data_IF_560145125057
#
_entry.id   IF_560145125057
#
_cell.length_a   1.000
_cell.length_b   1.000
_cell.length_c   1.000
_cell.angle_alpha   90.00
_cell.angle_beta   90.00
_cell.angle_gamma   90.00
#
_symmetry.space_group_name_H-M   'P 1'
#
loop_
_entity.id
_entity.type
_entity.pdbx_description
1 polymer ?
#
# COMPACT_ATOMS: atom_id res chain seq x y z
N UNK A 1 17.22 -42.30 1.99
CA UNK A 1 16.54 -42.70 0.91
C UNK A 1 16.26 -41.44 0.06
N UNK A 2 17.48 -40.65 -0.75
CA UNK A 2 17.16 -40.19 -2.02
C UNK A 2 16.14 -40.46 -3.04
N UNK A 3 15.54 -40.06 -3.36
CA UNK A 3 14.88 -40.18 -4.42
C UNK A 3 15.12 -38.59 -5.42
N UNK A 4 15.75 -39.06 -6.64
CA UNK A 4 16.00 -38.22 -7.60
C UNK A 4 15.09 -38.27 -8.75
N UNK A 5 14.28 -37.19 -8.74
CA UNK A 5 12.70 -36.92 -10.06
C UNK A 5 13.52 -36.24 -11.07
N UNK A 6 13.95 -36.96 -12.40
CA UNK A 6 14.47 -36.26 -13.87
C UNK A 6 12.95 -35.27 -14.21
N UNK A 7 13.77 -34.41 -15.02
CA UNK A 7 12.83 -33.60 -16.06
C UNK A 7 13.14 -34.26 -17.35
N UNK A 8 11.99 -34.08 -18.02
CA UNK A 8 11.65 -34.63 -19.03
C UNK A 8 12.64 -33.18 -20.62
N UNK A 9 13.15 -34.60 -21.25
CA UNK A 9 14.51 -34.08 -23.00
C UNK A 9 13.65 -32.95 -23.54
N UNK A 10 14.51 -32.24 -24.17
CA UNK A 10 14.50 -31.92 -25.51
C UNK A 10 14.88 -32.56 -26.55
N UNK A 11 13.60 -32.06 -27.32
CA UNK A 11 13.17 -32.58 -28.59
C UNK A 11 13.85 -31.82 -29.79
N UNK A 12 14.60 -31.88 -30.86
CA UNK A 12 15.21 -31.13 -31.22
C UNK A 12 14.29 -31.15 -33.31
N UNK A 13 14.69 -29.62 -33.49
CA UNK A 13 14.12 -29.27 -34.77
C UNK A 13 14.38 -29.69 -36.14
N UNK A 14 13.24 -29.94 -36.85
CA UNK A 14 13.50 -30.62 -38.38
C UNK A 14 13.69 -29.43 -39.11
N UNK A 15 14.58 -29.41 -40.37
CA UNK A 15 14.65 -28.48 -41.39
C UNK A 15 14.13 -28.96 -42.60
N UNK A 16 13.28 -28.56 -43.03
CA UNK A 16 13.29 -28.76 -44.85
C UNK A 16 13.05 -27.47 -45.71
N UNK A 17 13.66 -27.40 -46.72
CA UNK A 17 13.73 -26.74 -47.70
C UNK A 17 12.41 -26.35 -49.04
N UNK A 18 12.10 -25.17 -49.67
CA UNK A 18 12.03 -24.80 -50.59
C UNK A 18 11.20 -25.14 -51.40
N UNK A 19 10.10 -24.49 -51.80
CA UNK A 19 9.44 -24.91 -53.08
C UNK A 19 9.03 -23.64 -53.32
N UNK A 20 9.08 -22.70 -54.36
CA UNK A 20 8.74 -22.01 -55.20
C UNK A 20 7.09 -21.50 -55.81
N UNK A 21 6.23 -20.81 -55.88
CA UNK A 21 5.57 -20.57 -56.42
C UNK A 21 5.08 -19.12 -56.01
N UNK A 22 5.05 -18.25 -57.68
CA UNK A 22 4.73 -16.72 -57.67
C UNK A 22 3.24 -16.29 -57.37
N UNK A 23 3.49 -14.97 -57.04
CA UNK A 23 2.43 -14.19 -57.49
C UNK A 23 1.21 -13.95 -56.87
N UNK A 24 0.71 -12.98 -55.97
CA UNK A 24 -0.40 -12.37 -55.85
C UNK A 24 -0.41 -11.08 -55.23
N UNK A 25 -0.84 -10.34 -55.80
CA UNK A 25 -0.66 -8.73 -55.75
C UNK A 25 -1.75 -8.47 -54.33
N UNK A 26 -1.27 -8.14 -53.34
CA UNK A 26 -2.13 -7.25 -52.19
C UNK A 26 -1.29 -6.05 -51.12
N UNK A 27 -2.16 -4.90 -51.42
CA UNK A 27 -1.47 -4.24 -50.70
C UNK A 27 -0.76 -3.70 -49.86
N UNK A 28 0.16 -3.93 -49.03
CA UNK A 28 1.07 -3.65 -48.36
C UNK A 28 1.13 -2.15 -47.54
N UNK A 29 0.22 -1.81 -47.02
CA UNK A 29 0.19 -0.48 -46.16
C UNK A 29 1.53 -0.29 -45.35
N UNK A 30 2.28 0.39 -45.39
CA UNK A 30 3.56 0.76 -45.17
C UNK A 30 3.73 0.67 -43.62
N UNK A 31 4.29 0.27 -42.96
CA UNK A 31 4.91 0.00 -41.34
C UNK A 31 6.35 0.04 -41.25
N UNK A 32 7.32 0.35 -42.32
CA UNK A 32 8.53 0.65 -42.57
C UNK A 32 9.57 2.22 -42.54
N UNK A 33 8.47 3.26 -42.51
CA UNK A 33 8.79 4.18 -42.85
C UNK A 33 8.65 4.72 -41.33
N UNK A 34 8.02 4.53 -40.61
CA UNK A 34 7.66 5.27 -39.03
C UNK A 34 8.99 4.87 -38.25
N UNK A 35 9.69 3.72 -38.56
CA UNK A 35 10.80 3.60 -37.63
C UNK A 35 12.14 4.14 -37.94
N UNK A 36 12.10 4.43 -39.34
CA UNK A 36 13.41 4.86 -39.54
C UNK A 36 13.43 6.78 -39.27
N UNK A 37 12.29 7.26 -39.47
CA UNK A 37 11.84 8.27 -39.39
C UNK A 37 11.86 8.93 -37.67
N UNK A 38 11.33 8.23 -36.80
CA UNK A 38 11.73 7.90 -35.40
C UNK A 38 12.91 7.77 -34.24
N UNK A 39 13.94 7.25 -35.74
CA UNK A 39 15.48 7.51 -35.27
C UNK A 39 16.15 8.63 -35.36
N UNK A 40 15.46 9.30 -36.80
CA UNK A 40 16.56 10.56 -36.86
C UNK A 40 15.46 11.41 -36.19
N UNK A 41 14.40 11.73 -35.77
CA UNK A 41 14.21 12.19 -34.42
C UNK A 41 14.08 12.00 -32.77
N UNK A 42 14.62 11.27 -32.79
CA UNK A 42 14.92 10.96 -31.49
C UNK A 42 16.45 11.50 -31.27
N UNK A 43 17.28 11.05 -32.03
CA UNK A 43 18.83 11.78 -31.99
C UNK A 43 18.96 13.51 -32.45
N UNK A 44 18.17 13.89 -33.16
CA UNK A 44 17.68 15.69 -33.39
C UNK A 44 17.18 16.34 -31.57
N UNK A 45 16.39 15.64 -30.92
CA UNK A 45 16.07 16.07 -29.98
C UNK A 45 16.94 15.59 -29.03
N UNK A 46 17.45 14.56 -28.72
CA UNK A 46 18.74 14.27 -27.77
C UNK A 46 19.60 14.89 -28.20
N UNK A 47 20.07 15.36 -29.12
CA UNK A 47 21.27 16.48 -29.54
C UNK A 47 20.78 17.99 -28.91
N UNK A 48 19.55 18.38 -29.43
CA UNK A 48 19.11 20.05 -28.79
C UNK A 48 18.97 19.99 -27.61
N UNK A 49 18.71 18.79 -26.65
CA UNK A 49 18.75 18.60 -25.41
C UNK A 49 20.28 18.18 -24.60
N UNK A 50 21.27 17.86 -25.12
CA UNK A 50 22.58 18.30 -24.68
C UNK A 50 23.18 19.20 -25.00
N UNK A 51 22.95 19.96 -25.88
CA UNK A 51 23.38 21.52 -26.34
C UNK A 51 22.71 22.64 -25.77
N UNK A 52 21.66 22.32 -25.37
CA UNK A 52 20.81 23.40 -24.00
C UNK A 52 21.10 23.06 -22.91
N UNK A 53 21.96 21.21 -21.96
CA UNK A 53 22.37 21.41 -21.18
C UNK A 53 23.76 22.59 -20.97
N UNK A 54 24.51 23.09 -21.53
CA UNK A 54 25.29 23.37 -21.85
C UNK A 54 25.11 24.95 -21.57
N UNK A 55 24.06 25.46 -22.15
CA UNK A 55 23.56 26.53 -21.83
C UNK A 55 22.40 27.16 -20.18
N UNK A 56 22.55 25.88 -19.83
CA UNK A 56 21.68 26.46 -18.19
C UNK A 56 22.20 27.91 -17.87
N UNK A 57 21.18 28.72 -17.20
CA UNK A 57 21.45 29.63 -16.29
C UNK A 57 22.44 29.43 -15.81
N UNK A 58 23.73 30.05 -15.74
CA UNK A 58 24.88 29.59 -14.14
C UNK A 58 24.22 30.14 -13.18
N UNK A 59 23.68 29.40 -12.24
CA UNK A 59 23.25 29.64 -10.98
C UNK A 59 22.43 30.93 -10.86
N UNK A 60 20.91 30.94 -11.10
CA UNK A 60 19.76 32.05 -10.84
C UNK A 60 20.24 32.27 -8.95
N UNK A 61 21.20 32.82 -8.55
CA UNK A 61 20.99 32.89 -6.85
C UNK A 61 19.31 33.23 -6.33
N UNK A 62 19.56 31.97 -6.15
CA UNK A 62 18.29 32.05 -4.90
C UNK A 62 18.04 32.86 -4.01
N UNK A 63 17.71 34.00 -4.35
CA UNK A 63 17.66 34.85 -3.73
C UNK A 63 16.69 34.56 -2.32
N UNK A 64 16.77 34.39 -1.36
CA UNK A 64 15.91 34.38 -0.02
C UNK A 64 15.00 35.69 -0.35
N UNK A 65 13.81 35.29 -1.00
CA UNK A 65 13.22 36.30 -1.10
C UNK A 65 12.63 36.33 0.59
N UNK A 66 12.89 37.30 1.42
CA UNK A 66 12.51 37.31 2.97
C UNK A 66 10.69 37.27 2.99
N UNK A 67 10.10 37.85 1.64
CA UNK A 67 8.59 38.30 1.74
C UNK A 67 8.25 37.19 1.36
N UNK A 68 8.28 36.41 0.64
CA UNK A 68 8.18 34.84 0.30
C UNK A 68 7.76 33.93 1.57
N UNK A 69 8.97 33.87 1.92
CA UNK A 69 9.08 33.24 3.46
C UNK A 69 8.25 33.73 4.37
N UNK A 70 7.94 35.01 4.53
CA UNK A 70 7.11 36.03 5.39
C UNK A 70 5.39 35.21 5.09
N UNK A 71 5.14 35.27 3.93
CA UNK A 71 3.86 35.07 3.61
C UNK A 71 3.97 33.44 3.86
N UNK A 72 4.18 32.51 3.67
CA UNK A 72 4.38 31.16 3.68
C UNK A 72 4.58 30.68 4.76
N UNK A 73 4.93 31.69 6.02
CA UNK A 73 4.76 31.09 7.16
C UNK A 73 3.85 30.76 8.03
N UNK A 74 2.58 31.74 8.20
CA UNK A 74 1.38 31.61 8.73
C UNK A 74 0.65 30.58 8.30
N UNK A 75 0.79 30.28 6.74
CA UNK A 75 0.04 28.74 5.95
C UNK A 75 1.10 27.49 6.32
N UNK A 76 2.23 27.49 6.93
CA UNK A 76 3.02 26.47 7.30
C UNK A 76 2.85 26.32 8.77
N UNK A 77 2.90 27.67 9.80
CA UNK A 77 2.51 27.54 11.05
C UNK A 77 1.01 26.96 11.53
N UNK A 78 -0.06 27.07 10.51
CA UNK A 78 -0.98 26.82 10.63
C UNK A 78 -1.40 25.08 10.38
N UNK A 79 -1.04 24.72 9.15
CA UNK A 79 -0.58 23.23 8.84
C UNK A 79 0.19 22.28 10.01
N UNK A 80 0.95 23.09 10.47
CA UNK A 80 2.18 22.18 11.59
C UNK A 80 1.05 22.00 12.92
N UNK A 81 0.27 23.47 13.31
CA UNK A 81 -0.22 22.82 14.74
C UNK A 81 -1.64 21.93 14.32
N UNK A 82 -1.88 22.16 13.20
CA UNK A 82 -3.60 20.99 12.92
C UNK A 82 -2.29 19.66 13.06
N UNK A 83 -1.04 19.69 12.37
CA UNK A 83 -0.65 17.88 12.42
C UNK A 83 -0.13 17.57 13.67
N UNK A 84 -0.06 18.83 14.89
CA UNK A 84 0.54 18.39 15.95
C UNK A 84 -0.65 17.22 16.86
N UNK A 85 -1.89 17.82 16.48
CA UNK A 85 -3.38 17.51 17.43
C UNK A 85 -3.58 16.26 17.23
N UNK A 86 -3.19 15.71 15.57
CA UNK A 86 -3.51 14.49 14.91
C UNK A 86 -1.92 13.52 15.27
N UNK A 87 -0.73 14.35 14.85
CA UNK A 87 0.42 12.96 14.87
C UNK A 87 0.84 12.50 16.34
N UNK A 88 0.54 13.34 17.47
CA UNK A 88 1.31 13.14 18.74
C UNK A 88 0.11 12.54 19.66
N UNK A 89 -1.11 12.35 19.35
CA UNK A 89 -1.69 11.16 19.81
C UNK A 89 -1.71 10.10 19.38
N UNK A 90 -1.54 10.00 17.76
CA UNK A 90 -1.36 8.48 17.02
C UNK A 90 0.22 8.42 17.47
N UNK A 91 0.69 8.88 17.22
CA UNK A 91 2.56 8.38 17.43
C UNK A 91 2.61 7.69 18.83
N UNK A 92 1.83 8.44 20.02
CA UNK A 92 1.71 7.73 20.94
C UNK A 92 1.10 6.37 21.40
N UNK A 93 0.04 6.64 20.67
CA UNK A 93 -0.77 5.42 20.66
C UNK A 93 -0.34 3.97 20.16
N UNK A 94 -0.12 4.42 18.62
CA UNK A 94 1.30 3.02 17.67
C UNK A 94 2.68 2.86 18.27
N UNK A 95 3.03 3.74 18.52
CA UNK A 95 4.56 3.86 19.28
C UNK A 95 4.16 2.91 20.67
N UNK A 96 3.06 3.50 21.22
CA UNK A 96 2.85 2.67 22.60
C UNK A 96 2.30 1.17 22.83
N UNK A 97 1.62 0.75 21.33
CA UNK A 97 1.31 -0.57 21.05
C UNK A 97 1.99 -1.61 20.47
N UNK A 98 3.34 -0.68 19.43
CA UNK A 98 4.88 -1.83 18.84
C UNK A 98 5.62 -1.81 20.29
N UNK A 99 5.56 -0.93 21.27
CA UNK A 99 6.51 -1.39 22.48
C UNK A 99 6.05 -2.53 23.73
N UNK A 100 4.25 -2.19 23.65
CA UNK A 100 3.77 -3.19 24.38
C UNK A 100 3.73 -4.49 23.39
N UNK A 101 3.60 -4.31 22.31
CA UNK A 101 4.09 -6.00 21.62
C UNK A 101 5.12 -6.23 21.65
N UNK A 102 6.27 -5.92 21.54
CA UNK A 102 8.01 -6.58 22.14
C UNK A 102 7.65 -7.01 23.28
N UNK A 103 7.24 -6.29 24.09
CA UNK A 103 7.44 -6.71 25.75
C UNK A 103 6.31 -8.00 26.18
N UNK A 104 5.52 -7.90 25.27
CA UNK A 104 4.27 -8.98 25.40
C UNK A 104 4.58 -10.28 24.98
N UNK A 105 5.61 -9.75 23.82
CA UNK A 105 6.27 -11.11 22.43
C UNK A 105 7.12 -12.05 23.03
N UNK A 106 8.18 -10.66 24.12
CA UNK A 106 8.98 -10.94 24.76
C UNK A 106 9.02 -11.67 25.91
N UNK A 107 8.91 -11.26 26.51
CA UNK A 107 8.44 -11.74 28.59
C UNK A 107 7.28 -12.93 27.95
N UNK A 108 6.23 -12.33 27.22
CA UNK A 108 4.98 -13.53 27.66
C UNK A 108 5.45 -14.98 26.69
N UNK A 109 5.78 -14.91 25.90
CA UNK A 109 6.62 -16.08 24.74
C UNK A 109 7.67 -16.50 24.71
N UNK A 110 8.39 -15.99 25.00
CA UNK A 110 10.05 -15.04 24.64
C UNK A 110 10.44 -15.48 22.60
N UNK A 111 9.84 -15.06 22.37
CA UNK A 111 9.62 -14.73 20.95
C UNK A 111 10.45 -12.96 21.03
N UNK A 112 11.54 -12.92 20.02
CA UNK A 112 11.66 -11.69 19.77
C UNK A 112 11.30 -11.06 18.49
N UNK A 113 10.07 -9.70 18.36
CA UNK A 113 9.90 -9.44 17.27
C UNK A 113 10.99 -8.82 16.28
N UNK A 114 11.93 -8.35 16.81
CA UNK A 114 13.20 -7.51 16.18
C UNK A 114 13.44 -8.88 15.36
N UNK A 115 13.75 -10.16 15.78
CA UNK A 115 14.34 -11.28 15.06
C UNK A 115 12.90 -11.67 13.81
N UNK A 116 12.17 -11.39 13.54
CA UNK A 116 11.06 -11.13 12.86
C UNK A 116 10.78 -10.36 11.61
N UNK A 117 11.90 -9.36 11.91
CA UNK A 117 11.95 -8.08 11.08
C UNK A 117 13.21 -9.21 9.98
N UNK A 118 12.80 -10.09 9.37
CA UNK A 118 13.63 -10.60 8.33
C UNK A 118 13.76 -9.23 6.88
N UNK A 119 15.11 -9.04 6.15
CA UNK A 119 15.42 -8.31 5.41
C UNK A 119 14.36 -8.31 4.50
N UNK A 120 14.12 -7.38 4.04
CA UNK A 120 13.27 -7.39 2.55
C UNK A 120 13.59 -8.40 1.47
N UNK A 121 12.78 -9.46 1.21
CA UNK A 121 13.34 -9.82 -0.29
C UNK A 121 12.91 -8.81 -1.26
N UNK A 122 13.78 -8.41 -1.82
CA UNK A 122 13.76 -6.95 -3.12
C UNK A 122 12.66 -7.96 -4.07
N UNK A 123 12.19 -8.44 -4.20
CA UNK A 123 11.30 -9.84 -4.74
C UNK A 123 9.94 -8.92 -4.93
N UNK A 124 9.54 -9.19 -6.30
CA UNK A 124 8.32 -8.31 -6.72
C UNK A 124 6.90 -8.93 -5.22
N UNK A 125 7.38 -10.18 -4.30
CA UNK A 125 6.04 -10.62 -3.59
C UNK A 125 5.23 -10.03 -3.10
N UNK A 126 5.64 -9.28 -2.46
CA UNK A 126 5.00 -8.29 -0.96
C UNK A 126 4.42 -7.44 -1.62
N UNK A 127 4.27 -6.64 -3.18
CA UNK A 127 3.53 -5.66 -3.54
C UNK A 127 2.14 -6.39 -4.17
N UNK A 128 2.10 -7.24 -4.27
CA UNK A 128 1.14 -8.61 -4.80
C UNK A 128 -0.29 -8.29 -3.72
N UNK A 129 0.52 -8.52 -2.48
CA UNK A 129 -0.68 -8.43 -1.37
C UNK A 129 -1.17 -6.94 -1.12
N UNK A 130 -0.68 -5.95 -1.65
CA UNK A 130 -1.28 -4.48 -1.63
C UNK A 130 -2.16 -4.24 -3.02
N UNK A 131 -2.07 -5.28 -4.03
CA UNK A 131 -3.18 -5.42 -5.04
C UNK A 131 -4.79 -5.47 -4.67
N UNK A 132 -4.98 -7.10 -4.28
CA UNK A 132 -6.54 -6.36 -3.44
C UNK A 132 -6.84 -5.39 -2.63
N UNK A 133 -6.06 -5.09 -1.75
CA UNK A 133 -6.45 -4.09 -0.80
C UNK A 133 -6.75 -2.71 -1.83
N UNK A 134 -5.76 -2.60 -2.46
CA UNK A 134 -6.14 -1.19 -3.78
C UNK A 134 -7.40 -1.05 -4.95
N UNK A 135 -7.36 -2.43 -4.88
CA UNK A 135 -8.81 -2.95 -6.14
C UNK A 135 -10.03 -2.61 -5.03
N UNK A 136 -10.05 -3.35 -3.87
CA UNK A 136 -11.17 -3.36 -3.34
C UNK A 136 -11.42 -1.64 -2.49
N UNK A 137 -9.80 -0.81 -2.43
CA UNK A 137 -10.14 0.59 -2.53
C UNK A 137 -10.45 1.92 -3.61
N UNK A 138 -10.41 1.07 -4.60
CA UNK A 138 -10.50 1.93 -6.02
C UNK A 138 -12.47 0.96 -6.33
N UNK A 139 -12.73 0.22 -6.17
CA UNK A 139 -14.09 -0.38 -6.02
C UNK A 139 -14.95 0.88 -4.75
N UNK A 140 -14.94 0.87 -3.59
CA UNK A 140 -15.10 1.68 -2.67
C UNK A 140 -15.42 3.43 -3.38
N UNK A 141 -14.36 3.93 -3.84
CA UNK A 141 -14.47 4.92 -4.11
C UNK A 141 -15.41 4.83 -5.51
N UNK A 142 -15.41 4.14 -6.35
CA UNK A 142 -16.18 4.35 -7.20
C UNK A 142 -17.65 4.03 -7.44
N UNK A 143 -18.17 3.76 -6.19
CA UNK A 143 -19.02 2.47 -6.11
C UNK A 143 -19.97 3.04 -4.70
N UNK A 144 -18.90 3.88 -4.10
CA UNK A 144 -20.24 4.18 -2.62
C UNK A 144 -21.09 5.09 -2.54
N UNK A 145 -21.76 5.33 -3.86
CA UNK A 145 -22.91 6.33 -3.69
C UNK A 145 -23.94 5.05 -4.32
N UNK A 146 -23.42 4.08 -4.87
CA UNK A 146 -23.91 3.13 -5.42
C UNK A 146 -24.39 1.95 -4.70
N UNK A 147 -23.43 1.85 -3.52
CA UNK A 147 -23.64 0.64 -2.98
C UNK A 147 -23.89 1.01 -1.36
N UNK A 148 -25.17 0.71 -0.57
CA UNK A 148 -25.53 1.25 0.56
C UNK A 148 -24.81 0.81 1.44
N UNK A 149 -24.45 -0.13 1.77
CA UNK A 149 -23.09 -0.85 2.48
C UNK A 149 -21.48 0.12 2.56
N UNK A 150 -21.00 0.18 1.11
CA UNK A 150 -19.87 0.55 1.25
C UNK A 150 -20.71 2.59 1.34
N UNK A 151 -21.66 2.90 0.86
CA UNK A 151 -22.08 4.29 1.49
C UNK A 151 -21.88 4.51 3.25
N UNK A 152 -22.27 3.53 3.97
CA UNK A 152 -22.31 3.38 5.27
C UNK A 152 -20.95 3.76 5.89
N UNK A 153 -19.91 2.95 5.01
CA UNK A 153 -18.38 3.28 5.43
C UNK A 153 -17.99 4.47 5.24
N UNK A 154 -18.16 5.45 3.79
CA UNK A 154 -18.22 6.55 3.74
C UNK A 154 -18.52 7.56 4.74
N UNK A 155 -19.85 7.21 5.24
CA UNK A 155 -20.22 7.98 5.75
C UNK A 155 -19.77 8.01 7.52
N UNK A 156 -19.10 7.13 7.73
CA UNK A 156 -18.60 7.08 9.00
C UNK A 156 -17.06 6.92 9.23
N UNK A 157 -16.48 7.37 7.73
CA UNK A 157 -15.43 7.86 7.85
C UNK A 157 -14.96 9.45 7.78
N UNK A 158 -16.28 9.61 6.75
CA UNK A 158 -16.68 11.24 6.64
C UNK A 158 -16.49 11.70 7.89
N UNK A 159 -17.26 11.42 8.90
CA UNK A 159 -17.47 11.99 10.52
C UNK A 159 -16.35 11.89 10.83
N UNK A 160 -15.64 10.67 11.00
CA UNK A 160 -14.38 10.47 12.28
C UNK A 160 -13.34 10.69 11.34
N UNK A 161 -12.77 10.72 10.17
CA UNK A 161 -11.36 10.36 9.88
C UNK A 161 -10.93 11.43 8.60
N UNK A 162 -12.09 11.67 7.93
CA UNK A 162 -11.73 12.63 7.03
C UNK A 162 -11.62 14.57 7.98
N UNK A 163 -12.06 14.53 9.22
CA UNK A 163 -11.87 16.20 9.41
C UNK A 163 -10.37 15.98 10.00
N UNK A 164 -9.93 15.19 10.48
CA UNK A 164 -8.56 15.11 10.45
C UNK A 164 -7.65 14.93 9.83
N UNK A 165 -8.32 13.96 8.84
CA UNK A 165 -7.35 13.83 6.81
C UNK A 165 -7.26 14.94 6.62
N UNK A 166 -8.02 15.83 6.02
CA UNK A 166 -8.07 17.31 5.51
C UNK A 166 -7.32 18.20 5.43
N UNK A 167 -7.21 18.73 6.69
CA UNK A 167 -6.09 19.46 6.92
C UNK A 167 -4.88 19.20 7.43
N UNK A 168 -4.08 18.20 6.80
CA UNK A 168 -2.57 17.28 7.21
C UNK A 168 -2.25 17.62 5.44
N UNK A 169 -0.78 17.83 5.77
CA UNK A 169 0.02 17.62 4.88
C UNK A 169 0.11 15.83 4.25
N UNK A 170 0.47 15.45 3.27
CA UNK A 170 0.07 14.06 2.94
C UNK A 170 1.28 13.41 3.71
N UNK A 171 2.72 14.15 4.40
CA UNK A 171 3.45 13.52 4.83
C UNK A 171 2.92 13.38 6.45
N UNK A 172 1.98 13.81 7.16
CA UNK A 172 1.57 13.51 8.26
C UNK A 172 -0.02 12.26 7.96
N UNK A 173 -0.09 11.83 6.80
CA UNK A 173 -0.72 10.31 6.54
C UNK A 173 0.19 9.64 6.63
N UNK A 174 1.52 9.92 5.91
CA UNK A 174 2.33 8.98 6.06
C UNK A 174 3.28 8.35 6.76
N UNK A 175 3.41 9.04 8.17
CA UNK A 175 3.34 8.91 9.65
C UNK A 175 2.34 8.35 10.45
N UNK A 176 0.99 8.45 10.01
CA UNK A 176 0.26 7.53 10.58
C UNK A 176 -0.29 6.21 10.18
N UNK A 177 0.25 6.16 8.66
CA UNK A 177 0.42 5.08 8.15
C UNK A 177 1.40 3.85 8.80
N UNK A 178 2.63 4.36 8.86
CA UNK A 178 3.58 4.19 9.47
C UNK A 178 3.51 3.38 11.03
N UNK A 179 3.26 4.40 11.54
CA UNK A 179 2.28 4.11 13.18
C UNK A 179 1.36 2.94 13.21
N UNK A 180 -0.04 3.06 12.35
CA UNK A 180 -0.42 1.80 12.20
C UNK A 180 0.28 0.72 11.71
N UNK A 181 0.92 0.50 10.64
CA UNK A 181 1.82 -0.67 9.84
C UNK A 181 2.76 -1.15 11.05
N UNK A 182 2.98 -0.23 11.88
CA UNK A 182 4.67 -1.71 12.96
C UNK A 182 3.66 -1.62 13.64
N UNK A 183 2.56 -0.39 14.75
CA UNK A 183 1.95 -0.82 15.92
C UNK A 183 1.03 -2.38 15.78
N UNK A 184 0.34 -1.90 14.84
CA UNK A 184 -0.41 -3.20 14.45
C UNK A 184 -0.20 -4.46 13.67
N UNK A 185 0.83 -4.48 13.31
CA UNK A 185 1.41 -5.94 12.62
C UNK A 185 2.24 -6.64 13.69
N UNK A 186 3.08 -5.47 14.44
CA UNK A 186 3.66 -6.15 15.72
C UNK A 186 2.87 -6.57 16.47
N UNK A 187 1.33 -6.22 16.75
CA UNK A 187 0.54 -6.84 17.82
C UNK A 187 -0.04 -8.26 17.73
N UNK A 188 -0.51 -7.75 16.23
CA UNK A 188 -1.34 -8.82 15.52
C UNK A 188 -0.71 -10.27 15.19
N UNK A 189 0.86 -10.13 14.34
CA UNK A 189 1.39 -11.26 13.67
C UNK A 189 2.54 -11.40 14.73
N UNK A 190 3.38 -10.15 15.16
CA UNK A 190 4.35 -10.29 16.17
C UNK A 190 4.18 -11.12 17.43
N UNK A 191 3.20 -10.88 17.87
CA UNK A 191 2.42 -11.14 19.59
C UNK A 191 1.37 -12.01 19.48
N UNK A 192 0.34 -11.70 19.10
CA UNK A 192 -1.09 -12.46 19.50
C UNK A 192 -1.31 -13.61 18.03
N UNK A 193 -0.96 -13.78 16.95
CA UNK A 193 -0.60 -14.99 16.38
C UNK A 193 0.45 -15.93 17.03
N UNK A 194 1.51 -15.57 17.51
CA UNK A 194 2.67 -16.80 18.26
C UNK A 194 1.69 -17.09 19.41
N UNK A 195 0.92 -16.30 20.13
CA UNK A 195 -0.05 -16.16 21.27
C UNK A 195 -0.91 -17.46 21.12
N UNK A 196 -1.68 -17.44 20.32
CA UNK A 196 -2.89 -18.32 19.83
C UNK A 196 -2.41 -19.34 19.19
N UNK A 197 -1.29 -19.82 18.60
CA UNK A 197 -0.66 -20.70 18.15
C UNK A 197 0.01 -21.59 19.37
N UNK A 198 0.36 -21.01 20.77
CA UNK A 198 1.10 -21.51 21.27
C UNK A 198 -0.04 -22.28 22.04
N UNK A 199 -0.82 -21.07 22.60
CA UNK A 199 -2.17 -21.87 23.06
C UNK A 199 -2.98 -22.97 22.61
N UNK A 200 -2.97 -22.81 21.12
CA UNK A 200 -3.61 -23.34 20.54
C UNK A 200 -3.14 -25.35 20.80
N UNK A 201 -1.54 -25.48 20.58
CA UNK A 201 -0.35 -26.42 20.46
C UNK A 201 -1.01 -26.54 21.83
N UNK A 202 -1.21 -26.01 23.06
CA UNK A 202 -1.34 -26.54 24.44
C UNK A 202 -2.73 -27.38 24.47
N UNK A 203 -3.55 -26.85 23.85
CA UNK A 203 -5.07 -27.71 23.20
C UNK A 203 -4.35 -29.13 23.02
N UNK A 204 -3.55 -29.20 22.14
CA UNK A 204 -3.47 -30.55 21.24
C UNK A 204 -3.34 -30.72 20.37
N UNK A 205 -3.84 -29.70 19.54
CA UNK A 205 -4.02 -29.34 18.24
C UNK A 205 -2.85 -29.60 17.39
N UNK A 206 -2.64 -30.50 16.00
CA UNK A 206 -1.79 -30.70 15.34
C UNK A 206 -1.20 -29.17 14.69
N UNK A 207 0.37 -29.25 14.05
CA UNK A 207 0.51 -28.32 13.64
C UNK A 207 -0.38 -27.39 12.48
N UNK A 208 -0.92 -28.03 11.96
CA UNK A 208 -1.64 -27.80 10.39
C UNK A 208 -3.54 -26.90 11.16
N UNK A 209 -2.99 -27.30 12.16
CA UNK A 209 -4.60 -26.82 12.65
C UNK A 209 -4.24 -25.51 13.67
N UNK A 210 -3.31 -25.87 14.53
CA UNK A 210 -2.08 -24.97 15.47
C UNK A 210 -2.48 -23.25 13.68
N UNK A 211 -1.42 -23.92 13.05
CA UNK A 211 -1.52 -22.02 12.46
C UNK A 211 -2.35 -21.89 11.27
N UNK A 212 -3.60 -22.89 11.35
CA UNK A 212 -5.12 -22.32 11.20
C UNK A 212 -5.51 -21.87 11.90
N UNK A 213 -5.70 -22.04 13.23
CA UNK A 213 -6.24 -21.50 14.33
C UNK A 213 -5.87 -20.00 14.86
N UNK A 214 -4.56 -19.87 14.66
CA UNK A 214 -3.89 -18.90 14.73
C UNK A 214 -4.08 -17.30 14.22
N UNK A 215 -4.28 -18.25 12.41
CA UNK A 215 -4.02 -16.88 11.14
C UNK A 215 -5.95 -16.49 11.38
N UNK A 216 -6.56 -17.30 11.52
CA UNK A 216 -7.99 -17.21 11.28
C UNK A 216 -8.40 -16.09 12.74
N UNK A 217 -8.13 -16.75 13.85
CA UNK A 217 -8.59 -16.09 14.73
C UNK A 217 -7.92 -14.33 15.52
N UNK A 218 -6.68 -14.48 14.92
CA UNK A 218 -5.85 -13.28 14.95
C UNK A 218 -6.39 -12.08 13.56
N UNK A 219 -7.04 -12.57 12.81
CA UNK A 219 -7.76 -12.33 11.50
C UNK A 219 -8.90 -11.69 11.62
N UNK A 220 -10.04 -12.26 12.26
CA UNK A 220 -10.93 -11.62 13.48
C UNK A 220 -10.86 -10.98 14.03
N UNK A 221 -10.10 -11.01 15.18
CA UNK A 221 -9.88 -10.36 16.01
C UNK A 221 -9.39 -8.65 15.64
N UNK A 222 -8.63 -8.57 14.21
CA UNK A 222 -8.51 -7.41 13.87
C UNK A 222 -9.26 -7.22 13.57
N UNK A 223 -10.62 -7.54 12.51
CA UNK A 223 -11.94 -7.32 12.18
C UNK A 223 -12.48 -6.81 13.08
N UNK A 224 -12.60 -7.35 14.47
CA UNK A 224 -13.13 -6.91 15.92
C UNK A 224 -12.94 -5.47 16.19
N UNK A 225 -11.49 -5.07 16.49
CA UNK A 225 -10.81 -4.00 16.29
C UNK A 225 -11.39 -2.79 15.43
N UNK A 226 -11.61 -3.14 14.10
CA UNK A 226 -12.20 -2.71 13.04
C UNK A 226 -13.84 -2.40 12.65
N UNK A 227 -14.39 -2.73 13.84
CA UNK A 227 -16.19 -3.15 13.83
C UNK A 227 -17.07 -1.79 13.28
N UNK A 228 -16.78 -1.04 12.57
CA UNK A 228 -17.30 0.34 12.32
C UNK A 228 -18.52 0.42 11.88
N UNK A 229 -18.54 -0.57 10.91
CA UNK A 229 -20.09 -1.61 10.40
C UNK A 229 -19.92 -2.89 9.89
N UNK A 230 -20.96 -3.82 9.77
CA UNK A 230 -20.46 -5.31 9.30
C UNK A 230 -19.76 -5.47 8.20
N UNK A 231 -20.28 -4.64 7.27
CA UNK A 231 -19.05 -4.64 6.01
C UNK A 231 -17.34 -4.33 6.18
N UNK A 232 -17.30 -3.37 6.80
CA UNK A 232 -16.04 -2.63 7.30
C UNK A 232 -15.43 -3.69 8.22
N UNK A 233 -16.05 -4.60 9.23
CA UNK A 233 -15.44 -5.47 10.18
C UNK A 233 -14.88 -7.01 9.14
N UNK A 234 -16.10 -7.21 8.16
CA UNK A 234 -15.76 -8.27 7.01
C UNK A 234 -14.77 -7.76 6.17
N UNK A 235 -14.28 -6.86 5.86
CA UNK A 235 -12.78 -6.25 4.48
C UNK A 235 -11.57 -6.33 5.71
N UNK A 236 -12.17 -5.87 7.28
CA UNK A 236 -10.99 -5.84 8.04
C UNK A 236 -10.45 -7.09 8.41
N UNK A 237 -11.72 -7.62 8.87
CA UNK A 237 -10.86 -9.80 8.87
C UNK A 237 -10.56 -10.04 7.41
N UNK A 238 -10.76 -9.94 6.22
CA UNK A 238 -10.09 -10.12 4.95
C UNK A 238 -8.93 -9.91 4.68
N UNK A 239 -8.91 -8.36 5.23
CA UNK A 239 -7.62 -7.74 4.80
C UNK A 239 -6.60 -8.19 6.21
N UNK A 240 -7.15 -8.59 7.58
CA UNK A 240 -6.43 -9.16 8.45
C UNK A 240 -5.56 -10.64 8.20
N UNK A 241 -6.57 -10.92 7.21
CA UNK A 241 -5.97 -12.53 6.61
C UNK A 241 -4.90 -12.47 5.76
N UNK A 242 -5.22 -11.74 4.81
CA UNK A 242 -3.98 -11.40 3.67
C UNK A 242 -3.22 -11.00 4.80
N UNK A 243 -2.89 -10.08 5.46
CA UNK A 243 -1.74 -9.38 5.97
C UNK A 243 -0.79 -10.79 6.68
N UNK A 244 -1.71 -12.02 7.55
CA UNK A 244 -1.50 -13.17 8.09
C UNK A 244 -0.89 -14.19 7.00
N UNK A 245 -1.20 -14.05 5.60
CA UNK A 245 -1.08 -14.80 5.07
C UNK A 245 0.76 -14.79 4.30
N UNK A 246 0.81 -13.33 4.31
CA UNK A 246 1.99 -12.15 3.85
C UNK A 246 3.29 -13.04 4.65
N UNK A 247 2.35 -12.93 6.08
CA UNK A 247 3.03 -12.97 7.04
C UNK A 247 4.21 -14.43 7.26
N UNK A 248 3.32 -15.45 6.98
CA UNK A 248 3.79 -16.59 6.86
C UNK A 248 4.42 -16.99 5.57
N UNK A 249 4.12 -16.68 4.55
CA UNK A 249 4.80 -16.85 3.02
C UNK A 249 5.84 -16.39 2.89
N UNK A 250 6.06 -14.94 3.28
CA UNK A 250 7.44 -14.09 3.51
C UNK A 250 8.16 -14.68 4.81
N UNK A 251 7.35 -15.38 5.87
CA UNK A 251 8.24 -15.56 6.69
C UNK A 251 8.99 -14.31 7.60
N UNK A 252 8.43 -13.37 7.42
CA UNK A 252 9.18 -12.23 8.18
C UNK A 252 7.91 -11.22 8.40
N UNK A 253 7.98 -10.40 9.23
CA UNK A 253 6.95 -9.53 10.17
C UNK A 253 7.41 -7.81 9.11
N UNK A 254 8.40 -7.56 8.45
CA UNK A 254 8.95 -6.77 7.18
C UNK A 254 7.70 -6.46 6.24
N UNK A 255 7.46 -7.21 5.14
CA UNK A 255 6.34 -7.61 4.56
C UNK A 255 5.30 -6.73 4.73
N UNK A 256 4.59 -7.70 5.57
CA UNK A 256 2.82 -7.00 6.01
C UNK A 256 3.25 -5.79 6.56
N UNK A 257 4.44 -4.91 7.36
CA UNK A 257 4.50 -3.64 7.76
C UNK A 257 4.16 -3.53 6.17
N UNK A 258 5.21 -2.77 5.18
CA UNK A 258 4.91 -2.44 4.17
C UNK A 258 3.77 -2.50 3.91
N UNK A 259 3.25 -3.54 3.57
CA UNK A 259 1.79 -3.55 2.75
C UNK A 259 0.82 -2.73 3.62
N UNK A 260 0.63 -2.93 4.53
CA UNK A 260 -0.12 -2.32 5.64
C UNK A 260 -0.10 -0.82 5.41
N UNK A 261 1.25 -0.35 5.85
CA UNK A 261 1.61 0.85 5.73
C UNK A 261 1.44 1.32 4.07
N UNK A 262 1.75 0.66 3.08
CA UNK A 262 1.81 1.54 1.89
C UNK A 262 0.03 1.83 1.50
N UNK A 263 -0.73 0.59 1.79
CA UNK A 263 -2.35 0.30 2.13
C UNK A 263 -2.80 1.53 2.01
N UNK A 264 -2.50 2.14 3.28
CA UNK A 264 -2.92 3.10 4.31
C UNK A 264 -2.77 4.37 4.14
N UNK A 265 -1.50 4.63 3.58
CA UNK A 265 -0.90 5.60 3.28
C UNK A 265 -1.70 6.00 2.04
N UNK A 266 -1.75 5.27 1.28
CA UNK A 266 -2.73 5.31 -0.35
C UNK A 266 -4.11 5.79 0.04
N UNK A 267 -4.90 5.03 0.97
CA UNK A 267 -6.32 5.13 1.10
C UNK A 267 -6.31 6.24 1.94
N UNK A 268 -5.53 7.10 2.83
CA UNK A 268 -5.86 8.58 3.54
C UNK A 268 -5.61 9.38 2.40
N UNK A 269 -4.75 9.18 1.31
CA UNK A 269 -4.83 10.88 0.37
C UNK A 269 -5.73 10.34 -0.26
N UNK A 270 -6.15 8.96 -0.87
CA UNK A 270 -7.17 8.93 -2.06
C UNK A 270 -8.70 9.27 -1.34
N UNK A 271 -8.68 8.66 -0.15
CA UNK A 271 -10.01 8.85 0.33
C UNK A 271 -10.38 10.50 1.05
N UNK A 272 -8.88 11.35 1.19
CA UNK A 272 -9.24 12.42 1.71
C UNK A 272 -9.34 13.53 0.64
N UNK A 273 -9.11 12.97 -0.18
CA UNK A 273 -9.00 14.02 -1.89
C UNK A 273 -10.63 13.36 -2.36
N UNK A 274 -10.73 12.54 -2.66
CA UNK A 274 -12.42 11.47 -3.53
C UNK A 274 -13.72 12.04 -2.63
N UNK A 275 -13.33 12.50 -1.20
CA UNK A 275 -14.78 12.37 -0.43
C UNK A 275 -14.82 13.62 0.16
N UNK A 276 -13.71 14.65 -0.27
CA UNK A 276 -13.55 15.72 0.24
C UNK A 276 -14.78 16.69 -0.17
N UNK A 277 -14.64 16.33 -1.53
CA UNK A 277 -15.48 17.25 -2.49
C UNK A 277 -17.08 17.42 -1.86
N UNK A 278 -17.81 16.48 -1.50
CA UNK A 278 -19.19 16.28 -1.79
C UNK A 278 -19.83 16.55 -0.24
N UNK A 279 -18.64 17.11 0.81
CA UNK A 279 -19.02 17.56 1.96
C UNK A 279 -19.42 19.09 1.76
N UNK A 280 -18.83 19.86 1.01
CA UNK A 280 -18.79 21.53 1.02
C UNK A 280 -20.41 22.02 0.01
N UNK A 281 -21.31 21.19 -0.40
CA UNK A 281 -23.19 21.46 -0.05
C UNK A 281 -23.36 22.56 0.77
N UNK A 282 -23.19 24.18 0.63
CA UNK A 282 -24.06 24.93 1.41
C UNK A 282 -25.12 24.80 1.81
N UNK A 283 -25.70 24.90 3.04
CA UNK A 283 -26.96 25.25 3.18
C UNK A 283 -27.57 25.82 2.30
N UNK A 284 -28.56 25.62 1.59
CA UNK A 284 -29.30 26.41 0.76
C UNK A 284 -30.07 27.63 1.85
N UNK A 285 -29.64 28.79 1.83
CA UNK A 285 -30.03 29.44 2.69
C UNK A 285 -31.69 30.15 2.18
N UNK A 286 -32.71 29.64 2.81
CA UNK A 286 -33.49 30.30 2.37
C UNK A 286 -33.68 31.72 2.31
N UNK A 287 -33.97 31.96 1.07
CA UNK A 287 -34.13 33.36 0.49
C UNK A 287 -35.84 34.21 1.73
N UNK A 288 -35.53 34.77 2.39
CA UNK A 288 -36.17 35.91 3.24
C UNK A 288 -35.45 37.55 3.08
#
# INVERSE_FOLDING_TARGET
MRMILAAPKIIPKQTRRRGDKEVGSGKRFGFRSLLVQKRHGAHLIAKSAIDDVDQAPKTIPLKQDKDASLALRPVLEENTFSAQRVLIPSTVFYGGMLALSVVLAREGLGVDILQQMKPFPLTPEPGVYTLPLLASLAFSIRYADEVPAVGEIKAALEETLLPELRVQPWWAALVLALGAGFGEEALFRGFLMPAISNSASDFGLNEAMTGQASLWASSVLFGMCHAITPLYFAWATAAGLLFGVEYVNTSGLAAPICTHTLYDWIAFVVIARAWASDSTETPEQPLK
#
